data_IF_019706022964
#
_entry.id   IF_019706022964
#
_cell.length_a   1.000
_cell.length_b   1.000
_cell.length_c   1.000
_cell.angle_alpha   90.00
_cell.angle_beta   90.00
_cell.angle_gamma   90.00
#
_symmetry.space_group_name_H-M   'P 1'
#
loop_
_entity.id
_entity.type
_entity.pdbx_description
1 polymer ?
#
# COMPACT_ATOMS: atom_id res chain seq x y z
N UNK A 1 -10.32 -17.99 51.84
CA UNK A 1 -11.03 -19.19 50.76
C UNK A 1 -11.72 -18.59 49.87
N UNK A 2 -11.07 -19.03 48.48
CA UNK A 2 -11.92 -18.32 47.29
C UNK A 2 -12.96 -18.90 47.21
N UNK A 3 -14.46 -17.70 47.13
CA UNK A 3 -15.54 -18.21 47.05
C UNK A 3 -15.90 -18.85 45.83
N UNK A 4 -16.55 -20.23 45.64
CA UNK A 4 -16.82 -20.42 44.01
C UNK A 4 -18.20 -19.99 43.52
N UNK A 5 -18.38 -20.36 42.18
CA UNK A 5 -19.50 -19.80 41.03
C UNK A 5 -20.96 -19.98 41.60
N UNK A 6 -20.79 -21.92 42.16
CA UNK A 6 -21.97 -22.67 43.17
C UNK A 6 -22.28 -21.52 44.63
N UNK A 7 -20.95 -21.11 45.17
CA UNK A 7 -21.08 -20.00 46.49
C UNK A 7 -22.12 -18.80 46.29
N UNK A 8 -21.48 -18.30 44.92
CA UNK A 8 -22.00 -16.79 44.68
C UNK A 8 -23.30 -17.26 44.02
N UNK A 9 -24.22 -18.56 43.41
CA UNK A 9 -24.80 -17.92 43.24
C UNK A 9 -26.34 -19.01 44.30
N UNK A 10 -25.75 -19.27 45.79
CA UNK A 10 -26.22 -19.98 46.66
C UNK A 10 -26.61 -21.09 46.81
N UNK A 11 -26.32 -21.95 46.47
CA UNK A 11 -26.40 -23.56 45.24
C UNK A 11 -25.16 -24.48 45.74
N UNK A 12 -26.04 -25.48 45.67
CA UNK A 12 -25.49 -26.81 46.24
C UNK A 12 -24.05 -27.25 44.80
N UNK A 13 -22.62 -27.27 45.21
CA UNK A 13 -21.99 -28.07 43.99
C UNK A 13 -22.77 -29.16 43.35
N UNK A 14 -22.96 -29.31 42.06
CA UNK A 14 -23.36 -29.87 41.23
C UNK A 14 -24.56 -29.93 40.84
N UNK A 15 -25.30 -29.05 41.46
CA UNK A 15 -26.59 -29.31 41.17
C UNK A 15 -27.04 -28.93 39.84
N UNK A 16 -28.14 -28.95 39.26
CA UNK A 16 -28.32 -29.08 37.80
C UNK A 16 -28.65 -27.95 37.03
N UNK A 17 -28.45 -28.28 35.71
CA UNK A 17 -28.56 -26.75 34.41
C UNK A 17 -29.61 -26.23 35.11
N UNK A 18 -30.58 -26.94 35.35
CA UNK A 18 -32.04 -26.34 35.97
C UNK A 18 -32.33 -25.73 36.94
N UNK A 19 -31.43 -25.99 38.12
CA UNK A 19 -31.35 -25.23 39.37
C UNK A 19 -30.25 -24.35 39.14
N UNK A 20 -29.37 -24.07 38.64
CA UNK A 20 -28.34 -23.15 38.17
C UNK A 20 -28.97 -22.06 37.68
N UNK A 21 -29.88 -22.27 37.03
CA UNK A 21 -30.87 -20.89 35.98
C UNK A 21 -31.81 -20.70 36.73
N UNK A 22 -32.54 -21.38 37.83
CA UNK A 22 -33.44 -20.60 38.61
C UNK A 22 -33.27 -20.07 39.80
N UNK A 23 -31.87 -20.52 40.43
CA UNK A 23 -31.22 -19.57 41.19
C UNK A 23 -30.80 -18.46 40.99
N UNK A 24 -30.16 -18.12 39.85
CA UNK A 24 -29.75 -17.30 38.41
C UNK A 24 -30.76 -16.42 38.79
N UNK A 25 -31.90 -16.84 37.94
CA UNK A 25 -33.45 -15.37 37.88
C UNK A 25 -33.78 -14.93 38.98
N UNK A 26 -33.59 -15.89 40.14
CA UNK A 26 -34.25 -15.25 41.66
C UNK A 26 -33.42 -14.24 42.29
N UNK A 27 -32.08 -14.52 42.28
CA UNK A 27 -30.59 -13.42 42.55
C UNK A 27 -30.69 -12.19 41.58
N UNK A 28 -31.04 -12.70 40.19
CA UNK A 28 -31.44 -11.22 39.50
C UNK A 28 -32.63 -10.23 39.61
N UNK A 29 -33.61 -10.92 40.30
CA UNK A 29 -34.83 -10.16 40.85
C UNK A 29 -34.54 -9.63 42.30
N UNK A 30 -33.99 -10.53 43.28
CA UNK A 30 -33.99 -9.83 44.41
C UNK A 30 -32.91 -8.86 43.66
N UNK A 31 -32.25 -8.00 43.04
CA UNK A 31 -31.08 -7.48 43.23
C UNK A 31 -31.77 -6.23 42.07
N UNK A 32 -33.01 -5.53 41.55
CA UNK A 32 -33.21 -4.83 40.77
C UNK A 32 -33.28 -3.68 41.14
N UNK A 33 -32.90 -3.05 39.89
CA UNK A 33 -32.42 -1.44 40.68
C UNK A 33 -33.39 -0.34 41.37
N UNK A 34 -34.73 -0.75 40.93
CA UNK A 34 -35.48 -0.18 42.21
C UNK A 34 -35.45 -0.30 43.30
N UNK A 35 -34.87 -1.34 44.08
CA UNK A 35 -34.34 -1.35 45.38
C UNK A 35 -33.10 -1.01 45.78
N UNK A 36 -32.24 -0.41 44.67
CA UNK A 36 -30.92 0.24 45.11
C UNK A 36 -29.74 -0.86 45.37
N UNK A 37 -30.16 -1.81 44.02
CA UNK A 37 -28.79 -3.20 44.09
C UNK A 37 -27.28 -2.81 43.48
N UNK A 38 -26.60 -3.61 44.44
CA UNK A 38 -25.42 -3.12 43.62
C UNK A 38 -24.81 -3.51 42.63
N UNK A 39 -24.51 -2.94 41.40
CA UNK A 39 -24.04 -3.24 40.15
C UNK A 39 -22.81 -3.89 39.97
N UNK A 40 -21.92 -4.08 41.39
CA UNK A 40 -20.60 -4.99 41.27
C UNK A 40 -21.17 -6.67 41.94
N UNK A 41 -22.09 -6.77 42.66
CA UNK A 41 -23.02 -7.75 42.89
C UNK A 41 -23.48 -8.70 41.58
N UNK A 42 -24.30 -7.84 41.17
CA UNK A 42 -25.09 -8.34 39.67
C UNK A 42 -23.56 -8.77 38.53
N UNK A 43 -22.71 -8.03 38.63
CA UNK A 43 -21.61 -8.23 37.68
C UNK A 43 -21.02 -10.09 38.13
N UNK A 44 -21.11 -9.80 39.75
CA UNK A 44 -20.70 -11.26 40.33
C UNK A 44 -21.25 -12.63 39.53
N UNK A 45 -22.69 -12.13 40.31
CA UNK A 45 -23.66 -12.64 39.97
C UNK A 45 -23.90 -13.39 38.49
N UNK A 46 -24.18 -12.75 37.59
CA UNK A 46 -23.43 -13.02 35.84
C UNK A 46 -22.82 -13.82 35.36
N UNK A 47 -21.71 -13.29 35.66
CA UNK A 47 -19.99 -13.92 35.80
C UNK A 47 -20.43 -15.62 36.00
N UNK A 48 -20.62 -15.72 37.62
CA UNK A 48 -20.64 -16.74 38.29
C UNK A 48 -21.90 -17.79 37.43
N UNK A 49 -22.56 -17.80 36.75
CA UNK A 49 -24.01 -18.29 36.10
C UNK A 49 -23.26 -19.09 34.61
N UNK A 50 -22.66 -17.78 34.44
CA UNK A 50 -22.43 -18.05 32.68
C UNK A 50 -20.98 -19.19 32.36
N UNK A 51 -20.22 -19.24 33.57
CA UNK A 51 -19.09 -19.79 34.07
C UNK A 51 -19.41 -21.43 34.47
N UNK A 52 -20.68 -21.41 35.19
CA UNK A 52 -21.22 -22.42 35.66
C UNK A 52 -21.65 -23.09 34.21
N UNK A 53 -22.35 -22.86 33.35
CA UNK A 53 -23.25 -23.17 32.49
C UNK A 53 -22.01 -23.88 31.16
N UNK A 54 -21.07 -23.78 31.41
CA UNK A 54 -19.60 -24.02 31.14
C UNK A 54 -19.17 -25.13 31.80
N UNK A 55 -19.34 -25.27 32.95
CA UNK A 55 -18.81 -26.26 33.52
C UNK A 55 -17.90 -25.90 34.60
N UNK A 56 -17.48 -24.76 34.54
CA UNK A 56 -16.53 -23.62 35.57
C UNK A 56 -16.56 -23.87 36.77
N UNK A 57 -15.91 -24.04 38.14
CA UNK A 57 -16.15 -24.15 39.43
C UNK A 57 -16.07 -22.62 39.87
N UNK A 58 -14.60 -22.16 39.79
CA UNK A 58 -14.59 -20.97 39.89
C UNK A 58 -13.82 -20.10 39.24
N UNK A 59 -14.28 -18.93 39.21
CA UNK A 59 -13.75 -17.35 38.62
C UNK A 59 -12.71 -17.69 37.91
N UNK A 60 -12.33 -16.97 36.85
CA UNK A 60 -10.88 -17.18 36.34
C UNK A 60 -9.97 -16.25 36.92
N UNK A 61 -8.98 -16.92 37.80
CA UNK A 61 -8.38 -16.20 38.12
C UNK A 61 -7.43 -14.55 37.66
N UNK A 62 -6.76 -14.00 38.14
CA UNK A 62 -5.91 -12.02 38.01
C UNK A 62 -5.52 -12.46 36.77
N UNK A 63 -4.80 -13.97 36.59
CA UNK A 63 -3.98 -14.20 35.43
C UNK A 63 -4.78 -14.57 34.03
N UNK A 64 -5.93 -15.33 34.27
CA UNK A 64 -6.76 -15.93 32.93
C UNK A 64 -7.87 -14.75 32.97
N UNK A 65 -7.86 -13.47 33.51
CA UNK A 65 -8.68 -12.37 33.91
C UNK A 65 -8.04 -11.61 33.02
N UNK A 66 -7.18 -11.18 32.81
CA UNK A 66 -6.13 -10.44 32.11
C UNK A 66 -5.86 -11.27 31.05
N UNK A 67 -5.74 -12.36 30.56
CA UNK A 67 -5.89 -13.05 29.77
C UNK A 67 -7.33 -12.70 28.04
N UNK A 68 -8.17 -12.61 28.98
CA UNK A 68 -9.49 -12.28 28.36
C UNK A 68 -10.22 -11.27 28.47
N UNK A 69 -9.23 -10.76 29.21
CA UNK A 69 -10.20 -9.00 29.06
C UNK A 69 -9.30 -8.35 28.01
N UNK A 70 -9.58 -7.82 27.35
CA UNK A 70 -9.56 -7.12 25.90
C UNK A 70 -8.76 -5.85 26.32
N UNK A 71 -7.81 -5.92 27.12
CA UNK A 71 -6.51 -4.71 27.39
C UNK A 71 -5.31 -5.26 27.08
N UNK A 72 -4.75 -4.83 25.83
CA UNK A 72 -3.81 -5.19 24.65
C UNK A 72 -2.71 -4.14 25.69
N UNK A 73 -2.03 -4.73 26.96
CA UNK A 73 -0.69 -4.41 27.83
C UNK A 73 0.30 -4.96 27.17
N UNK A 74 0.74 -5.54 26.06
CA UNK A 74 1.78 -6.06 25.13
C UNK A 74 2.62 -5.53 24.69
N UNK A 75 3.34 -4.94 24.85
CA UNK A 75 5.01 -4.71 23.43
C UNK A 75 5.25 -5.46 22.60
N UNK A 76 4.87 -6.69 22.06
CA UNK A 76 5.33 -7.56 21.49
C UNK A 76 4.52 -6.78 20.23
N UNK A 77 5.44 -7.42 18.65
CA UNK A 77 5.29 -7.06 17.67
C UNK A 77 4.08 -7.69 17.31
N UNK A 78 3.34 -8.96 17.62
CA UNK A 78 1.96 -9.39 17.40
C UNK A 78 0.92 -8.42 17.90
N UNK A 79 0.91 -8.03 19.55
CA UNK A 79 -0.10 -7.43 20.13
C UNK A 79 -0.13 -6.00 19.23
N UNK A 80 0.79 -5.46 18.61
CA UNK A 80 1.14 -4.12 18.02
C UNK A 80 -0.02 -4.22 16.66
N UNK A 81 0.35 -5.61 16.15
CA UNK A 81 0.04 -5.90 14.94
C UNK A 81 -1.34 -6.17 14.98
N UNK A 82 -2.01 -6.42 15.79
CA UNK A 82 -3.20 -7.10 16.32
C UNK A 82 -4.20 -5.87 16.46
N UNK A 83 -3.65 -5.02 17.40
CA UNK A 83 -3.82 -3.54 17.52
C UNK A 83 -3.84 -2.69 16.28
N UNK A 84 -3.38 -2.64 15.39
CA UNK A 84 -3.22 -1.83 14.15
C UNK A 84 -4.02 -2.28 13.26
N UNK A 85 -4.12 -3.80 13.00
CA UNK A 85 -5.49 -4.44 12.61
C UNK A 85 -6.68 -4.17 12.73
N UNK A 86 -7.51 -3.74 13.82
CA UNK A 86 -8.47 -3.52 14.48
C UNK A 86 -8.47 -2.01 14.14
N UNK A 87 -7.44 -0.86 14.40
CA UNK A 87 -8.03 0.13 14.25
C UNK A 87 -7.47 0.51 12.44
N UNK A 88 -7.34 0.13 11.85
CA UNK A 88 -7.18 -0.34 10.57
C UNK A 88 -9.08 -0.55 9.62
N UNK A 89 -9.63 -1.64 10.39
CA UNK A 89 -11.26 -1.90 10.10
C UNK A 89 -11.87 -0.67 11.02
N UNK A 90 -11.87 0.50 11.87
CA UNK A 90 -12.48 1.16 12.36
C UNK A 90 -12.32 2.60 11.18
N UNK A 91 -10.97 2.51 10.56
CA UNK A 91 -10.76 3.49 9.44
C UNK A 91 -11.26 3.09 8.66
N UNK A 92 -11.43 1.98 8.16
CA UNK A 92 -11.89 1.28 7.09
C UNK A 92 -13.01 2.12 6.79
N UNK A 93 -14.28 1.70 7.85
CA UNK A 93 -15.79 1.96 7.87
C UNK A 93 -15.19 3.84 7.79
N UNK A 94 -14.51 4.40 8.50
CA UNK A 94 -14.68 5.94 8.67
C UNK A 94 -14.08 6.59 7.32
N UNK A 95 -14.05 5.98 6.25
CA UNK A 95 -13.23 5.94 5.31
C UNK A 95 -14.45 6.23 3.63
N UNK A 96 -15.25 5.30 4.51
CA UNK A 96 -16.50 4.87 3.84
C UNK A 96 -17.68 5.99 3.91
N UNK A 97 -17.85 6.27 5.67
CA UNK A 97 -18.61 7.47 5.80
C UNK A 97 -17.58 8.71 5.13
N UNK A 98 -17.02 8.64 5.07
CA UNK A 98 -16.18 10.11 4.30
C UNK A 98 -16.72 10.31 2.45
N UNK A 99 -16.76 8.85 1.72
CA UNK A 99 -16.60 8.70 0.72
C UNK A 99 -18.11 9.16 0.89
N UNK A 100 -19.35 8.54 1.32
CA UNK A 100 -20.81 8.86 1.27
C UNK A 100 -21.06 10.11 1.69
N UNK A 101 -20.61 10.90 2.68
CA UNK A 101 -20.74 12.38 3.16
C UNK A 101 -20.32 13.52 2.27
N UNK A 102 -18.94 12.95 1.40
CA UNK A 102 -18.87 13.80 0.35
C UNK A 102 -19.70 13.58 -1.01
N UNK A 103 -19.94 12.27 -1.17
CA UNK A 103 -20.80 12.41 -2.16
C UNK A 103 -22.51 12.35 -1.99
N UNK A 104 -23.00 12.71 -0.78
CA UNK A 104 -23.89 13.69 -0.59
C UNK A 104 -23.98 15.11 -0.82
N UNK A 105 -22.58 15.75 -0.38
CA UNK A 105 -22.42 17.33 -0.85
C UNK A 105 -22.07 17.20 -2.53
N UNK A 106 -21.85 16.66 -2.57
CA UNK A 106 -21.89 16.57 -4.25
C UNK A 106 -22.80 16.56 -5.02
N UNK A 107 -23.83 15.42 -4.43
CA UNK A 107 -25.43 15.93 -4.92
C UNK A 107 -26.33 16.79 -4.62
N UNK A 108 -25.55 17.30 -3.64
CA UNK A 108 -26.91 18.76 -3.10
C UNK A 108 -26.16 19.77 -4.04
N UNK A 109 -24.70 19.60 -4.36
CA UNK A 109 -24.35 20.53 -4.55
C UNK A 109 -23.80 21.94 -3.74
N UNK A 110 -23.36 21.49 -2.54
CA UNK A 110 -22.98 21.89 -1.35
C UNK A 110 -21.65 21.94 -1.14
N UNK A 111 -21.13 22.94 -0.15
CA UNK A 111 -19.86 22.47 0.53
C UNK A 111 -19.57 22.19 2.24
N UNK A 112 -18.82 21.64 2.47
CA UNK A 112 -18.89 21.50 3.93
C UNK A 112 -17.25 20.92 4.39
N UNK A 113 -16.81 20.87 5.72
CA UNK A 113 -15.57 20.74 6.35
C UNK A 113 -16.35 19.42 7.22
N UNK A 114 -15.44 18.60 7.47
CA UNK A 114 -15.82 17.03 8.62
C UNK A 114 -14.50 16.31 8.62
N UNK A 115 -14.07 16.11 10.08
CA UNK A 115 -13.38 14.98 10.79
C UNK A 115 -13.60 13.68 10.61
N UNK A 116 -12.61 12.85 9.80
CA UNK A 116 -12.86 11.65 10.05
C UNK A 116 -11.67 10.78 10.20
N UNK A 117 -11.77 9.36 10.73
CA UNK A 117 -10.64 8.53 11.36
C UNK A 117 -11.10 8.56 12.90
N UNK A 118 -9.52 8.17 13.38
CA UNK A 118 -9.42 7.79 14.69
C UNK A 118 -8.88 8.75 15.68
N UNK A 119 -8.79 8.69 16.70
CA UNK A 119 -8.25 9.69 18.00
C UNK A 119 -6.83 8.57 18.27
N UNK A 120 -6.63 7.66 17.64
CA UNK A 120 -5.53 6.63 17.85
C UNK A 120 -4.29 6.48 16.58
N UNK A 121 -4.84 6.56 15.60
CA UNK A 121 -4.16 6.72 13.91
C UNK A 121 -4.28 8.11 13.37
N UNK A 122 -5.08 9.24 14.09
CA UNK A 122 -5.45 10.58 13.53
C UNK A 122 -6.55 10.56 12.57
N UNK A 123 -6.60 11.89 13.14
CA UNK A 123 -7.80 12.12 12.66
C UNK A 123 -7.83 13.27 10.69
N UNK A 124 -8.33 12.71 10.09
CA UNK A 124 -7.94 13.69 8.55
C UNK A 124 -9.45 14.70 8.65
N UNK A 125 -8.81 15.62 8.45
CA UNK A 125 -9.92 16.94 7.37
C UNK A 125 -10.10 16.70 5.70
N UNK A 126 -11.50 16.62 5.81
CA UNK A 126 -12.09 16.99 4.76
C UNK A 126 -12.89 17.76 4.41
N UNK A 127 -12.42 18.66 3.57
CA UNK A 127 -13.07 20.13 2.69
C UNK A 127 -13.29 19.61 1.67
N UNK A 128 -14.75 19.70 1.13
CA UNK A 128 -15.24 20.24 0.00
C UNK A 128 -15.72 21.31 -0.60
N UNK A 129 -14.75 21.77 -1.42
CA UNK A 129 -14.50 23.33 -2.00
C UNK A 129 -15.70 23.76 -2.75
N UNK A 130 -16.23 24.45 -2.83
CA UNK A 130 -17.19 25.43 -4.21
C UNK A 130 -16.81 24.82 -5.31
N UNK A 131 -15.66 24.70 -5.93
CA UNK A 131 -14.76 24.12 -6.77
C UNK A 131 -15.13 22.70 -7.36
N UNK A 132 -15.68 21.87 -6.37
CA UNK A 132 -15.85 20.56 -5.91
C UNK A 132 -14.16 19.96 -5.77
N UNK A 133 -13.49 20.54 -5.86
CA UNK A 133 -12.40 20.42 -5.51
C UNK A 133 -12.40 19.79 -3.71
N UNK A 134 -11.89 18.72 -3.33
CA UNK A 134 -11.84 17.93 -2.15
C UNK A 134 -10.21 18.31 -1.43
N UNK A 135 -10.43 19.11 -0.59
CA UNK A 135 -8.78 19.31 0.04
C UNK A 135 -9.31 17.77 1.22
N UNK A 136 -8.04 17.50 1.59
CA UNK A 136 -7.60 16.31 2.22
C UNK A 136 -6.73 16.51 3.76
N UNK A 137 -6.88 17.01 4.80
CA UNK A 137 -5.53 17.36 5.55
C UNK A 137 -5.48 15.66 6.59
N UNK A 138 -4.05 15.36 6.66
CA UNK A 138 -3.65 14.63 7.53
C UNK A 138 -3.60 13.08 7.26
N UNK A 139 -3.09 11.83 7.83
CA UNK A 139 -1.99 10.59 7.46
C UNK A 139 -3.36 9.85 6.98
N UNK A 140 -3.99 9.51 5.69
CA UNK A 140 -4.11 8.10 5.34
C UNK A 140 -3.65 7.12 5.58
N UNK A 141 -4.37 6.68 6.09
CA UNK A 141 -3.58 5.27 6.95
C UNK A 141 -4.13 3.91 6.36
N UNK A 142 -5.66 3.50 6.45
CA UNK A 142 -6.40 2.66 5.62
C UNK A 142 -7.81 2.85 4.82
N UNK A 143 -7.68 1.77 4.22
CA UNK A 143 -9.60 2.23 3.90
C UNK A 143 -9.89 2.35 2.77
N UNK A 144 -10.65 2.14 1.52
CA UNK A 144 -11.06 2.74 0.42
C UNK A 144 -11.35 4.08 0.71
N UNK A 145 -11.28 4.91 -0.74
CA UNK A 145 -11.99 6.37 -0.74
C UNK A 145 -12.03 6.60 -2.32
N UNK A 146 -13.02 6.40 -2.67
CA UNK A 146 -13.68 6.92 -3.64
C UNK A 146 -14.31 8.52 -4.23
N UNK A 147 -13.60 9.20 -4.93
CA UNK A 147 -13.79 10.26 -5.30
C UNK A 147 -13.97 10.90 -7.00
N UNK A 148 -15.24 12.12 -7.23
CA UNK A 148 -15.41 12.13 -8.82
C UNK A 148 -14.93 13.63 -9.07
N UNK A 149 -14.32 14.15 -8.26
CA UNK A 149 -13.50 15.07 -8.81
C UNK A 149 -12.20 15.73 -8.24
N UNK A 150 -11.62 16.56 -8.72
CA UNK A 150 -10.29 16.73 -8.04
C UNK A 150 -9.77 16.56 -6.63
N UNK A 151 -8.72 16.17 -6.14
CA UNK A 151 -8.55 16.17 -4.69
C UNK A 151 -6.85 16.46 -4.94
N UNK A 152 -6.61 17.33 -3.30
CA UNK A 152 -5.27 18.07 -3.26
C UNK A 152 -5.28 17.59 -1.61
N UNK A 153 -4.48 16.66 -1.12
CA UNK A 153 -3.89 16.54 0.00
C UNK A 153 -3.03 16.92 0.84
N UNK A 154 -2.89 17.06 2.22
CA UNK A 154 -1.56 17.19 2.97
C UNK A 154 -1.44 16.02 4.09
N UNK A 155 0.11 15.37 3.87
CA UNK A 155 0.12 14.53 4.56
C UNK A 155 0.41 13.07 4.21
N UNK A 156 0.86 12.31 4.88
CA UNK A 156 1.32 10.99 3.83
C UNK A 156 0.22 9.63 4.34
N UNK A 157 0.65 9.07 2.98
CA UNK A 157 0.01 7.90 2.73
C UNK A 157 0.26 6.69 2.94
N UNK A 158 -0.22 5.31 3.54
CA UNK A 158 0.36 4.15 3.96
C UNK A 158 -0.92 3.61 3.84
N UNK A 159 -0.89 2.23 4.00
CA UNK A 159 -1.42 1.21 4.10
C UNK A 159 -0.97 -0.19 4.92
N UNK A 160 -2.20 -0.71 5.63
CA UNK A 160 -1.75 -1.49 6.53
C UNK A 160 -1.43 -2.77 5.70
N UNK A 161 -0.30 -2.96 5.04
CA UNK A 161 0.15 -4.07 4.55
C UNK A 161 0.53 -5.75 5.33
N UNK A 162 0.09 -5.51 6.47
CA UNK A 162 -0.07 -6.73 7.32
C UNK A 162 -1.53 -7.08 7.34
N UNK A 163 -2.41 -6.26 6.49
CA UNK A 163 -3.47 -6.84 7.14
C UNK A 163 -4.32 -8.18 5.74
N UNK A 164 -4.49 -9.30 6.14
CA UNK A 164 -4.84 -10.15 5.06
C UNK A 164 -6.78 -9.31 4.55
N UNK A 165 -7.25 -8.20 4.72
CA UNK A 165 -7.97 -8.11 4.59
C UNK A 165 -8.08 -6.95 3.47
N UNK A 166 -8.24 -6.85 1.93
CA UNK A 166 -8.20 -6.19 1.29
C UNK A 166 -8.94 -4.79 1.46
N UNK A 167 -9.71 -5.01 2.11
CA UNK A 167 -11.07 -3.16 2.19
C UNK A 167 -10.07 -2.73 3.11
N UNK A 168 -9.22 -3.21 3.97
CA UNK A 168 -8.13 -2.61 4.91
C UNK A 168 -7.11 -1.77 4.57
N UNK A 169 -6.78 -2.13 3.14
CA UNK A 169 -5.56 -1.51 2.40
C UNK A 169 -5.87 -0.14 1.74
N UNK A 170 -5.15 0.73 1.88
CA UNK A 170 -5.55 2.07 1.25
C UNK A 170 -5.06 2.18 -0.01
N UNK A 171 -6.64 1.95 -0.68
CA UNK A 171 -6.59 2.78 -2.27
C UNK A 171 -7.96 4.07 -1.99
N UNK A 172 -6.96 5.00 -2.93
CA UNK A 172 -7.88 6.56 -3.27
C UNK A 172 -8.08 6.13 -4.69
N UNK A 173 -9.20 6.25 -5.13
CA UNK A 173 -9.72 6.55 -6.50
C UNK A 173 -10.52 7.36 -6.95
N UNK A 174 -9.64 8.33 -7.92
CA UNK A 174 -10.72 9.74 -8.28
C UNK A 174 -10.62 9.48 -9.94
N UNK A 175 -12.24 9.40 -10.32
CA UNK A 175 -12.55 9.08 -11.09
C UNK A 175 -12.32 9.70 -12.50
N UNK A 176 -12.87 11.23 -11.86
CA UNK A 176 -12.38 12.57 -12.69
C UNK A 176 -11.42 13.33 -11.68
N UNK A 177 -10.68 13.90 -12.58
CA UNK A 177 -9.91 15.24 -11.85
C UNK A 177 -8.59 14.75 -11.57
N UNK A 178 -7.39 15.32 -11.23
CA UNK A 178 -6.13 14.87 -10.99
C UNK A 178 -6.05 14.60 -9.18
N UNK A 179 -5.05 14.09 -8.56
CA UNK A 179 -4.93 13.65 -7.53
C UNK A 179 -3.32 14.55 -7.07
N UNK A 180 -3.51 15.59 -6.28
CA UNK A 180 -2.23 16.15 -5.95
C UNK A 180 -1.56 16.11 -4.51
N UNK A 181 -0.27 15.85 -3.80
CA UNK A 181 0.13 15.62 -2.94
C UNK A 181 0.70 16.90 -2.58
N UNK A 182 0.24 18.30 -1.66
CA UNK A 182 0.90 19.06 -1.81
C UNK A 182 2.33 19.15 -1.17
N UNK A 183 3.26 20.00 -1.45
CA UNK A 183 4.38 20.34 -1.18
C UNK A 183 5.21 18.85 -0.07
N UNK A 184 4.81 17.82 -0.76
CA UNK A 184 5.12 16.67 -0.32
C UNK A 184 6.80 16.46 -0.04
N UNK A 185 7.48 16.97 -0.87
CA UNK A 185 8.86 16.88 -0.78
C UNK A 185 9.33 17.78 0.55
N UNK A 186 9.14 18.56 0.33
CA UNK A 186 9.47 19.93 1.74
C UNK A 186 8.77 19.26 3.24
N UNK A 187 7.44 19.01 2.74
CA UNK A 187 7.12 18.07 4.36
C UNK A 187 7.73 16.31 4.89
N UNK A 188 8.40 15.88 3.90
CA UNK A 188 8.70 14.39 3.59
C UNK A 188 7.20 13.73 3.84
N UNK A 189 6.15 14.20 2.94
CA UNK A 189 5.16 13.54 3.40
C UNK A 189 5.20 12.33 1.92
N UNK A 190 5.15 10.99 2.30
CA UNK A 190 5.53 9.88 1.51
C UNK A 190 4.29 8.58 1.59
N UNK A 191 4.76 8.32 0.12
CA UNK A 191 3.19 7.19 -0.39
C UNK A 191 3.78 5.85 0.18
N UNK A 192 3.51 4.81 1.62
CA UNK A 192 4.53 3.25 1.31
C UNK A 192 3.46 2.35 1.89
N UNK A 193 3.48 1.38 2.12
CA UNK A 193 2.99 0.05 2.75
C UNK A 193 2.26 -0.38 1.68
N UNK A 194 2.73 -0.20 0.28
CA UNK A 194 1.37 -1.05 -0.37
C UNK A 194 0.10 -0.43 -0.30
N UNK A 195 0.46 1.04 -0.46
CA UNK A 195 -0.64 2.11 -1.28
C UNK A 195 -1.11 1.81 -2.06
N UNK A 196 -2.32 2.19 -2.85
CA UNK A 196 -2.81 2.22 -3.89
C UNK A 196 -3.42 3.55 -3.77
N UNK A 197 -3.26 3.89 -5.22
CA UNK A 197 -3.69 5.61 -5.65
C UNK A 197 -3.79 4.99 -7.37
N UNK A 198 -5.29 5.60 -7.54
CA UNK A 198 -6.02 5.50 -8.95
C UNK A 198 -6.59 6.35 -9.52
N UNK A 199 -6.13 7.31 -10.82
CA UNK A 199 -6.83 8.12 -11.23
C UNK A 199 -7.18 8.00 -12.40
N UNK A 200 -9.14 7.75 -12.81
CA UNK A 200 -9.36 7.02 -14.21
C UNK A 200 -8.94 8.79 -15.35
N UNK A 201 -9.00 9.50 -15.32
CA UNK A 201 -8.97 10.49 -16.08
C UNK A 201 -8.50 12.28 -14.80
N UNK A 202 -7.02 11.82 -15.26
CA UNK A 202 -6.55 13.49 -14.76
C UNK A 202 -5.15 12.55 -14.70
N UNK A 203 -4.36 13.21 -13.81
CA UNK A 203 -2.90 13.55 -13.20
C UNK A 203 -2.78 12.98 -12.05
N UNK A 204 -1.65 12.31 -11.59
CA UNK A 204 -1.35 12.01 -10.44
C UNK A 204 0.08 13.36 -10.11
N UNK A 205 0.01 13.79 -9.21
CA UNK A 205 1.30 14.70 -8.70
C UNK A 205 2.05 14.51 -7.32
N UNK A 206 2.73 14.00 -6.60
CA UNK A 206 3.25 13.18 -5.60
C UNK A 206 4.45 13.35 -5.39
N UNK A 207 4.88 13.30 -3.85
CA UNK A 207 6.30 13.37 -3.62
C UNK A 207 7.06 12.68 -4.22
N UNK A 208 7.73 11.53 -2.36
CA UNK A 208 8.61 10.21 -2.64
C UNK A 208 7.60 9.13 -2.80
N UNK A 209 7.98 8.10 -2.90
CA UNK A 209 7.06 6.74 -3.25
C UNK A 209 8.05 5.86 -2.76
N UNK A 210 7.50 4.90 -1.73
CA UNK A 210 8.23 3.84 -1.35
C UNK A 210 7.36 2.60 -1.30
N UNK A 211 8.08 1.19 -1.97
CA UNK A 211 7.17 0.15 -1.27
C UNK A 211 7.68 -0.62 -0.32
N UNK A 212 7.15 -1.89 0.29
CA UNK A 212 7.48 -2.41 1.53
C UNK A 212 8.25 -4.17 1.09
N UNK A 213 9.01 -4.72 1.75
CA UNK A 213 9.96 -6.20 1.40
C UNK A 213 8.74 -6.50 3.09
N UNK A 214 9.01 -7.75 3.34
CA UNK A 214 8.70 -8.20 4.30
C UNK A 214 9.67 -9.34 4.68
N UNK A 215 10.04 -10.02 5.06
CA UNK A 215 10.95 -11.27 5.34
C UNK A 215 9.76 -11.93 6.33
N UNK A 216 9.54 -13.10 5.77
CA UNK A 216 8.60 -14.51 6.79
C UNK A 216 9.37 -15.35 6.65
N UNK A 217 8.84 -15.69 7.83
CA UNK A 217 9.29 -16.94 7.78
C UNK A 217 8.79 -18.13 6.50
N UNK A 218 9.59 -19.40 6.33
CA UNK A 218 9.07 -19.84 5.07
C UNK A 218 7.30 -20.39 5.28
N UNK A 219 6.78 -20.87 4.68
CA UNK A 219 5.22 -21.15 4.60
C UNK A 219 5.65 -22.84 4.77
N UNK A 220 6.67 -23.61 4.68
CA UNK A 220 7.08 -24.70 4.88
C UNK A 220 7.30 -25.49 5.96
N UNK A 221 7.47 -23.94 6.99
CA UNK A 221 8.06 -24.45 8.29
C UNK A 221 9.58 -24.85 8.40
N UNK A 222 10.55 -24.54 7.35
CA UNK A 222 11.60 -24.90 7.21
C UNK A 222 12.49 -23.92 7.93
N UNK A 223 13.12 -24.48 9.22
CA UNK A 223 13.98 -23.95 9.83
C UNK A 223 15.05 -23.00 9.41
N UNK A 224 15.14 -21.54 9.62
CA UNK A 224 16.14 -21.00 9.23
C UNK A 224 15.94 -20.46 7.59
N UNK A 225 14.79 -20.90 7.30
CA UNK A 225 14.53 -20.20 6.10
C UNK A 225 13.47 -19.24 6.05
N UNK A 226 13.39 -18.22 5.02
CA UNK A 226 12.63 -17.13 4.74
C UNK A 226 12.24 -16.95 3.77
N UNK A 227 10.46 -16.14 3.59
CA UNK A 227 10.42 -16.07 2.58
C UNK A 227 10.34 -14.45 2.03
N UNK A 228 10.72 -13.87 0.90
CA UNK A 228 10.29 -12.05 1.16
C UNK A 228 8.96 -12.00 0.56
N UNK A 229 8.09 -11.15 1.19
CA UNK A 229 6.38 -10.72 0.72
C UNK A 229 7.12 -9.58 -0.04
N UNK A 230 6.40 -9.22 -0.92
CA UNK A 230 6.60 -7.39 -1.85
C UNK A 230 5.14 -7.03 -1.69
N UNK A 231 5.22 -5.77 -1.04
CA UNK A 231 4.08 -4.83 -1.25
C UNK A 231 4.50 -4.06 -2.05
N UNK A 232 3.88 -4.19 -2.98
CA UNK A 232 3.84 -3.17 -4.39
C UNK A 232 2.91 -1.66 -3.81
N UNK A 233 3.68 -0.55 -3.73
CA UNK A 233 2.41 0.59 -3.62
C UNK A 233 2.69 1.07 -5.48
N UNK A 234 0.87 1.11 -5.48
CA UNK A 234 0.77 1.28 -6.96
C UNK A 234 0.52 2.86 -7.18
N UNK A 235 0.80 3.17 -8.28
CA UNK A 235 0.21 4.85 -8.77
C UNK A 235 -0.21 4.12 -10.24
N UNK A 236 -1.65 4.89 -10.62
CA UNK A 236 -1.84 4.50 -11.83
C UNK A 236 -3.11 5.79 -12.13
N UNK A 237 -2.38 6.17 -13.67
CA UNK A 237 -3.04 7.43 -13.85
C UNK A 237 -3.27 6.64 -15.59
N UNK A 238 -3.75 6.02 -16.22
CA UNK A 238 -3.55 5.39 -17.23
C UNK A 238 -3.68 5.55 -18.89
N UNK A 239 -4.49 7.14 -18.67
CA UNK A 239 -4.81 8.23 -19.80
C UNK A 239 -4.47 9.22 -18.79
N UNK A 240 -3.27 9.70 -18.44
CA UNK A 240 -2.74 10.43 -18.01
C UNK A 240 -1.41 10.87 -17.31
N UNK A 241 -0.64 12.13 -17.06
CA UNK A 241 0.21 12.54 -16.38
C UNK A 241 0.81 11.84 -14.74
N UNK A 242 1.87 10.98 -14.94
CA UNK A 242 2.29 10.71 -13.04
C UNK A 242 3.14 11.43 -13.39
N UNK A 243 3.66 12.47 -12.49
CA UNK A 243 4.46 13.39 -12.02
C UNK A 243 5.19 12.70 -10.47
N UNK A 244 6.33 12.66 -10.27
CA UNK A 244 6.94 11.68 -8.83
C UNK A 244 8.16 12.02 -8.74
N UNK A 245 8.40 11.83 -7.22
CA UNK A 245 9.85 12.50 -6.65
C UNK A 245 10.64 11.18 -6.79
N UNK A 246 11.51 10.32 -5.76
CA UNK A 246 12.09 9.18 -6.03
C UNK A 246 11.21 8.27 -5.49
N UNK A 247 11.84 7.40 -5.97
CA UNK A 247 11.13 6.16 -5.81
C UNK A 247 11.81 5.00 -5.29
N UNK A 248 11.51 3.93 -4.25
CA UNK A 248 12.05 3.18 -3.36
C UNK A 248 11.33 1.49 -3.55
N UNK A 249 12.34 0.97 -3.29
CA UNK A 249 11.44 -0.50 -3.15
C UNK A 249 10.80 -1.31 -3.89
N UNK A 250 9.79 -2.04 -3.27
CA UNK A 250 8.59 -2.53 -4.41
C UNK A 250 7.29 -1.52 -5.07
N UNK A 251 7.91 -1.00 -5.80
CA UNK A 251 6.91 0.77 -6.35
C UNK A 251 6.69 -0.11 -8.01
N UNK A 252 5.01 0.62 -8.37
CA UNK A 252 4.28 -0.03 -9.48
C UNK A 252 3.50 1.34 -9.95
N UNK A 253 4.37 2.03 -11.41
CA UNK A 253 4.18 3.26 -11.97
C UNK A 253 3.28 3.12 -13.29
N UNK A 254 1.88 3.06 -13.24
CA UNK A 254 1.26 3.24 -14.57
C UNK A 254 0.55 4.34 -15.23
N UNK A 255 1.35 5.20 -16.27
CA UNK A 255 0.57 6.61 -17.18
C UNK A 255 0.62 5.66 -18.61
N UNK A 256 -0.32 6.91 -19.31
CA UNK A 256 0.53 7.14 -20.87
C UNK A 256 1.92 7.86 -20.34
N UNK A 257 2.14 9.17 -19.29
CA UNK A 257 3.08 9.91 -19.12
C UNK A 257 3.59 10.01 -17.98
N UNK A 258 4.96 9.36 -17.81
CA UNK A 258 5.76 9.15 -16.40
C UNK A 258 6.83 10.10 -16.15
N UNK A 259 7.01 10.97 -15.36
CA UNK A 259 8.23 11.81 -15.05
C UNK A 259 8.51 11.58 -13.39
N UNK A 260 9.75 10.84 -13.31
CA UNK A 260 10.06 10.31 -12.28
C UNK A 260 11.49 11.01 -11.96
N UNK A 261 11.93 11.63 -11.04
CA UNK A 261 13.32 11.98 -10.42
C UNK A 261 14.38 10.80 -10.03
N UNK A 262 13.82 9.54 -9.74
CA UNK A 262 14.63 8.53 -9.14
C UNK A 262 14.19 7.24 -9.19
N UNK A 263 14.87 6.14 -9.45
CA UNK A 263 14.22 4.84 -9.07
C UNK A 263 15.27 3.94 -8.66
N UNK A 264 14.67 3.12 -7.49
CA UNK A 264 15.91 2.01 -7.24
C UNK A 264 15.01 0.80 -6.44
N UNK A 265 15.65 -0.28 -6.54
CA UNK A 265 15.18 -0.77 -5.91
C UNK A 265 13.52 -2.02 -6.33
N UNK A 266 13.71 -2.51 -7.15
CA UNK A 266 12.80 -3.68 -7.18
C UNK A 266 11.16 -2.30 -8.09
N UNK A 267 11.55 -1.39 -9.07
CA UNK A 267 10.38 -1.04 -9.49
C UNK A 267 10.60 -0.68 -10.74
N UNK A 268 8.51 -0.73 -11.41
CA UNK A 268 7.77 -1.40 -12.46
C UNK A 268 7.42 0.13 -12.98
N UNK A 269 7.74 0.27 -13.95
CA UNK A 269 7.30 1.50 -14.48
C UNK A 269 6.59 1.17 -15.87
N UNK A 270 5.40 1.56 -15.94
CA UNK A 270 4.56 1.44 -17.72
C UNK A 270 4.19 2.85 -17.85
N UNK A 271 4.81 3.12 -19.29
CA UNK A 271 4.44 4.11 -20.24
C UNK A 271 4.48 4.35 -21.23
N UNK A 272 3.73 5.43 -21.95
CA UNK A 272 4.35 5.61 -23.79
C UNK A 272 5.17 6.35 -23.34
N UNK A 273 5.23 7.35 -22.82
CA UNK A 273 6.20 8.51 -22.38
C UNK A 273 7.15 8.30 -20.97
N UNK A 274 8.28 8.28 -21.31
CA UNK A 274 8.70 7.62 -19.66
C UNK A 274 10.00 8.34 -19.70
N UNK A 275 10.20 9.70 -18.86
CA UNK A 275 11.23 10.57 -18.25
C UNK A 275 11.81 10.63 -17.19
N UNK A 276 13.00 9.84 -17.32
CA UNK A 276 13.67 9.93 -15.67
C UNK A 276 14.73 11.28 -15.59
N UNK A 277 14.91 11.75 -14.84
CA UNK A 277 15.45 13.27 -14.56
C UNK A 277 16.47 12.95 -13.31
N UNK A 278 16.39 12.40 -12.67
CA UNK A 278 17.61 11.76 -11.58
C UNK A 278 18.53 11.21 -11.87
N UNK A 279 19.67 11.28 -11.43
CA UNK A 279 20.73 10.54 -11.70
C UNK A 279 21.01 9.05 -11.03
N UNK A 280 19.71 8.25 -10.44
CA UNK A 280 19.75 6.87 -9.72
C UNK A 280 18.61 6.05 -10.70
N UNK A 281 18.82 5.19 -11.17
CA UNK A 281 18.32 3.76 -11.57
C UNK A 281 19.08 2.54 -11.52
N UNK A 282 18.60 2.36 -10.30
CA UNK A 282 19.54 0.95 -9.93
C UNK A 282 18.31 -0.14 -9.04
N UNK A 283 19.47 -1.04 -9.14
CA UNK A 283 18.76 -2.24 -8.58
C UNK A 283 17.16 -3.02 -8.90
N UNK A 284 17.18 -4.20 -10.21
CA UNK A 284 15.80 -4.47 -10.60
C UNK A 284 14.68 -3.17 -11.14
N UNK A 285 15.45 -2.93 -11.72
CA UNK A 285 13.77 -1.32 -12.08
C UNK A 285 13.78 -2.10 -14.06
N UNK A 286 12.82 -2.36 -13.81
CA UNK A 286 11.96 -2.51 -14.95
C UNK A 286 10.70 -1.82 -15.61
N UNK A 287 11.67 -1.10 -16.88
CA UNK A 287 10.71 -0.74 -17.90
C UNK A 287 9.83 -0.98 -19.08
N UNK A 288 8.51 -1.13 -19.36
CA UNK A 288 7.27 -1.18 -19.89
C UNK A 288 7.26 -0.20 -20.91
N UNK A 289 7.62 -0.14 -21.61
CA UNK A 289 7.28 0.64 -23.33
C UNK A 289 6.49 0.58 -23.90
N UNK A 290 5.42 1.40 -24.22
CA UNK A 290 4.61 0.85 -24.69
C UNK A 290 4.88 1.48 -26.59
N UNK A 291 3.29 0.88 -27.16
CA UNK A 291 3.82 0.89 -29.03
C UNK A 291 3.82 2.66 -29.10
N UNK A 292 4.74 2.53 -30.01
CA UNK A 292 4.55 4.22 -30.38
C UNK A 292 5.15 4.79 -29.26
N UNK A 293 5.94 4.75 -28.19
CA UNK A 293 6.60 5.38 -27.01
C UNK A 293 7.68 5.48 -27.02
N UNK A 294 8.32 6.25 -26.07
CA UNK A 294 9.70 6.56 -25.88
C UNK A 294 9.94 6.74 -24.22
N UNK A 295 11.76 6.37 -24.18
CA UNK A 295 12.03 6.48 -23.02
C UNK A 295 12.93 7.29 -23.04
N UNK A 296 13.25 8.45 -22.01
CA UNK A 296 14.34 9.01 -22.04
C UNK A 296 15.30 9.44 -20.57
N UNK A 297 16.32 9.75 -20.48
CA UNK A 297 17.03 9.76 -19.32
C UNK A 297 17.91 10.99 -19.44
N UNK A 298 18.00 12.23 -18.11
CA UNK A 298 18.37 13.17 -19.19
C UNK A 298 19.07 13.50 -17.62
N UNK A 299 19.75 12.79 -17.06
CA UNK A 299 21.30 13.10 -16.55
C UNK A 299 22.34 12.92 -17.08
N UNK A 300 23.36 13.99 -16.92
CA UNK A 300 24.54 14.10 -17.89
C UNK A 300 25.88 13.81 -17.23
N UNK A 301 25.81 14.03 -15.98
CA UNK A 301 26.84 13.86 -15.07
C UNK A 301 27.70 12.52 -14.82
N UNK A 302 28.84 12.88 -14.30
CA UNK A 302 30.18 11.42 -14.16
C UNK A 302 29.34 10.94 -13.02
N UNK A 303 28.30 11.01 -12.16
CA UNK A 303 27.67 10.51 -11.13
C UNK A 303 26.22 9.61 -11.56
N UNK A 304 26.10 9.28 -13.16
CA UNK A 304 24.47 8.87 -13.41
C UNK A 304 25.44 7.19 -13.32
N UNK A 305 24.20 7.02 -12.15
CA UNK A 305 24.62 5.76 -11.28
C UNK A 305 23.06 4.76 -12.01
N UNK A 306 23.06 4.75 -13.52
CA UNK A 306 22.30 3.65 -14.10
C UNK A 306 22.74 2.66 -13.69
N UNK A 307 21.80 1.54 -12.92
CA UNK A 307 22.22 -0.05 -13.18
C UNK A 307 22.35 -0.83 -14.53
N UNK A 308 22.91 -1.43 -14.70
CA UNK A 308 23.24 -2.31 -16.16
C UNK A 308 22.62 -4.15 -16.12
N UNK A 309 21.65 -4.42 -14.65
CA UNK A 309 20.75 -5.01 -14.80
C UNK A 309 19.22 -4.64 -15.33
N UNK A 310 18.77 -2.81 -14.94
CA UNK A 310 17.71 -2.28 -15.69
C UNK A 310 17.38 -2.84 -17.04
N UNK A 311 16.13 -2.73 -16.83
CA UNK A 311 15.44 -3.43 -18.53
C UNK A 311 14.46 -2.81 -19.31
N UNK A 312 14.24 -2.95 -20.56
CA UNK A 312 13.27 -1.78 -20.89
C UNK A 312 12.46 -3.73 -21.51
N UNK A 313 11.50 -3.41 -21.51
CA UNK A 313 10.68 -4.76 -22.37
C UNK A 313 9.68 -3.79 -23.08
N UNK A 314 9.36 -4.04 -24.10
CA UNK A 314 8.39 -3.53 -25.14
C UNK A 314 6.68 -4.25 -24.94
N UNK A 315 5.87 -3.92 -25.54
CA UNK A 315 4.50 -4.21 -25.63
C UNK A 315 4.52 -5.25 -26.24
N UNK A 316 5.20 -5.48 -27.69
CA UNK A 316 5.59 -6.95 -28.41
C UNK A 316 6.31 -7.90 -27.69
N UNK A 317 6.59 -7.68 -26.49
CA UNK A 317 7.93 -8.98 -25.84
C UNK A 317 9.18 -8.88 -25.49
N UNK A 318 8.99 -8.25 -26.45
CA UNK A 318 10.67 -8.00 -26.77
C UNK A 318 11.38 -7.30 -25.14
N UNK A 319 12.91 -7.81 -24.79
CA UNK A 319 13.16 -7.46 -23.47
C UNK A 319 14.67 -6.97 -23.95
N UNK A 320 15.00 -5.83 -23.78
CA UNK A 320 16.24 -5.04 -23.94
C UNK A 320 16.80 -4.78 -22.38
N UNK A 321 18.16 -5.36 -22.01
CA UNK A 321 18.95 -4.73 -20.68
C UNK A 321 19.60 -3.29 -21.22
N UNK A 322 19.59 -2.55 -19.93
CA UNK A 322 20.17 -1.08 -20.07
C UNK A 322 21.63 -0.58 -20.70
N UNK A 323 22.75 -1.84 -20.23
CA UNK A 323 23.91 -1.96 -20.59
C UNK A 323 23.77 -2.12 -22.74
N UNK A 324 23.03 -2.72 -22.98
CA UNK A 324 22.96 -2.83 -24.52
C UNK A 324 23.06 -1.48 -25.10
N UNK A 325 22.24 -0.88 -23.96
CA UNK A 325 21.60 0.47 -24.94
C UNK A 325 22.56 1.55 -24.79
N UNK A 326 23.56 1.43 -23.33
CA UNK A 326 24.78 2.39 -23.00
C UNK A 326 25.86 2.17 -24.16
N UNK A 327 26.14 0.96 -24.36
CA UNK A 327 27.32 0.78 -25.28
C UNK A 327 26.75 1.29 -26.86
N UNK A 328 25.47 1.73 -27.16
CA UNK A 328 25.18 2.03 -28.65
C UNK A 328 25.27 3.76 -28.33
N UNK A 329 25.67 4.06 -26.96
CA UNK A 329 25.67 5.33 -26.83
C UNK A 329 24.51 7.03 -26.86
N UNK A 330 23.05 5.95 -26.86
CA UNK A 330 21.74 6.45 -26.75
C UNK A 330 21.71 7.36 -25.44
N UNK A 331 22.01 6.79 -24.53
CA UNK A 331 21.75 6.70 -22.96
C UNK A 331 22.97 8.00 -22.31
N UNK A 332 23.78 7.94 -23.10
CA UNK A 332 25.09 8.75 -22.66
C UNK A 332 25.49 9.71 -22.72
N UNK A 333 25.30 10.59 -23.65
CA UNK A 333 25.39 11.87 -24.31
C UNK A 333 24.22 12.97 -24.46
N UNK A 334 23.23 12.95 -23.53
CA UNK A 334 22.50 14.47 -23.52
C UNK A 334 20.85 14.28 -23.34
N UNK A 335 21.04 12.64 -23.39
CA UNK A 335 19.08 12.58 -23.42
C UNK A 335 18.28 12.45 -24.20
N UNK A 336 19.04 11.71 -25.63
CA UNK A 336 18.25 11.18 -26.55
C UNK A 336 16.93 10.07 -26.54
N UNK A 337 16.05 10.05 -26.93
CA UNK A 337 14.73 10.09 -26.93
C UNK A 337 14.90 8.24 -27.92
N UNK A 338 14.84 7.55 -26.38
CA UNK A 338 14.90 5.55 -27.32
C UNK A 338 13.45 5.81 -27.31
N UNK A 339 12.89 5.46 -29.04
CA UNK A 339 11.97 5.46 -29.43
C UNK A 339 11.71 3.20 -29.05
N UNK A 340 10.36 3.46 -29.01
CA UNK A 340 9.64 1.97 -29.18
C UNK A 340 10.54 1.52 -30.49
N UNK A 341 10.06 2.02 -31.63
CA UNK A 341 10.06 1.70 -32.77
C UNK A 341 11.74 1.47 -33.04
N UNK A 342 12.82 2.24 -32.76
CA UNK A 342 14.50 2.11 -32.24
C UNK A 342 14.39 1.21 -31.65
N UNK A 343 13.77 0.59 -30.77
CA UNK A 343 14.10 -0.90 -29.89
C UNK A 343 13.80 -2.40 -30.75
N UNK A 344 12.71 -1.73 -31.11
CA UNK A 344 12.05 -3.02 -32.07
C UNK A 344 12.91 -3.45 -33.12
N UNK A 345 13.73 -2.23 -33.74
CA UNK A 345 14.13 -2.31 -35.00
C UNK A 345 16.18 -2.97 -35.25
N UNK A 346 16.25 -3.13 -33.86
CA UNK A 346 17.68 -3.63 -33.66
C UNK A 346 17.13 -5.46 -33.23
N UNK A 347 16.43 -5.32 -32.90
CA UNK A 347 15.94 -6.56 -32.24
C UNK A 347 15.83 -7.74 -33.79
N UNK A 348 15.67 -7.37 -34.99
CA UNK A 348 15.11 -7.82 -36.29
C UNK A 348 16.55 -7.53 -37.20
N UNK A 349 17.89 -7.08 -36.55
CA UNK A 349 19.30 -7.09 -37.38
C UNK A 349 19.94 -8.50 -36.77
N UNK A 350 19.34 -9.15 -36.06
CA UNK A 350 20.30 -10.52 -35.75
C UNK A 350 19.40 -11.59 -36.44
N UNK A 351 19.55 -11.78 -37.57
CA UNK A 351 19.94 -12.93 -38.58
C UNK A 351 19.69 -12.18 -39.99
N UNK A 352 20.63 -11.53 -40.70
CA UNK A 352 21.62 -11.93 -42.01
C UNK A 352 22.93 -11.62 -41.44
N UNK A 353 23.53 -12.81 -41.70
CA UNK A 353 24.63 -13.23 -42.23
C UNK A 353 24.57 -13.49 -43.57
N UNK A 354 24.63 -12.38 -44.13
CA UNK A 354 25.39 -12.15 -45.26
C UNK A 354 26.71 -12.79 -45.70
N UNK A 355 27.29 -13.62 -45.67
CA UNK A 355 28.69 -14.22 -46.16
C UNK A 355 29.37 -13.66 -47.31
N UNK A 356 29.95 -12.48 -46.78
CA UNK A 356 30.78 -11.24 -47.60
C UNK A 356 32.18 -11.75 -47.18
N UNK A 357 32.35 -13.16 -47.13
CA UNK A 357 34.08 -13.66 -47.59
C UNK A 357 34.27 -13.61 -48.73
N UNK A 358 34.18 -13.09 -49.58
CA UNK A 358 34.82 -12.39 -50.96
C UNK A 358 35.53 -11.13 -51.24
N UNK A 359 36.33 -10.83 -51.93
CA UNK A 359 36.69 -9.69 -52.26
C UNK A 359 37.98 -8.40 -51.45
N UNK A 360 38.72 -8.97 -50.85
CA UNK A 360 40.10 -7.80 -51.21
C UNK A 360 41.25 -8.21 -50.75
N UNK A 361 41.62 -9.63 -51.75
CA UNK A 361 43.04 -9.94 -51.96
C UNK A 361 43.12 -9.66 -53.48
N UNK A 362 43.30 -8.21 -53.90
CA UNK A 362 43.50 -8.06 -55.12
C UNK A 362 44.17 -6.70 -55.46
N UNK A 363 45.08 -5.46 -54.80
CA UNK A 363 45.45 -4.38 -55.20
C UNK A 363 46.69 -4.34 -55.12
N UNK A 364 48.02 -5.04 -54.49
CA UNK A 364 49.20 -4.97 -54.22
C UNK A 364 50.31 -5.80 -55.36
N UNK A 365 49.66 -5.38 -56.67
CA UNK A 365 50.74 -6.16 -57.71
C UNK A 365 50.19 -4.88 -58.42
N UNK A 366 50.94 -3.81 -59.17
CA UNK A 366 51.23 -2.86 -60.01
C UNK A 366 52.31 -1.42 -59.60
N UNK A 367 53.02 -1.60 -59.18
CA UNK A 367 53.77 -0.23 -59.34
C UNK A 367 55.37 -0.94 -59.79
N UNK A 368 55.74 -0.83 -60.46
CA UNK A 368 56.74 -1.15 -61.86
C UNK A 368 56.83 -1.62 -62.60
N UNK A 369 56.97 -0.56 -63.69
CA UNK A 369 56.75 -0.74 -65.22
C UNK A 369 57.64 0.68 -65.82
N UNK A 370 58.80 0.30 -66.44
CA UNK A 370 59.55 0.98 -67.64
C UNK A 370 60.82 1.64 -66.77
#
# INVERSE_FOLDING_TARGET
>A
MTESNYDILRISEGASKREIREAYRNLVLEIHSDRGGNDEQFKKIKQAYEDLKIGKKYADSIKVKKEKAKVFSGDSASDKRRKNLLLSSDISIEMKSAEEWVAALNRANTTGVRLFGSKELGQMEFERKPTKTLSMKGKFWAGHFKYDNPIIMWGSITSPYFSPYERYKSHIHVTSGSFRLIDSLANKYDIDGGAKITVTNGDIEVGNVSGRRESVPDPQGRVGMSVTREHFTELNAPNGKLVTGSIRDTVKLNADTVVVLNLVDNVKVTGKNILVYGSKVTYDVEFFLKKGGKIRFYDQGSGFDISDDATILLENGKKFKIRDIKHAQMISNGGQDVSYEYLDSIGSKKYTKTNGLNTKLGSLGKIFGR
#
